data_IF_277772468884
#
_entry.id   IF_277772468884
#
_cell.length_a   1.000
_cell.length_b   1.000
_cell.length_c   1.000
_cell.angle_alpha   90.00
_cell.angle_beta   90.00
_cell.angle_gamma   90.00
#
_symmetry.space_group_name_H-M   'P 1'
#
loop_
_entity.id
_entity.type
_entity.pdbx_description
1 polymer ?
#
# COMPACT_ATOMS: atom_id res chain seq x y z
N UNK A 1 -6.81 -11.64 16.13
CA UNK A 1 -6.88 -11.09 15.32
C UNK A 1 -6.08 -11.71 14.10
N UNK A 2 -6.12 -11.00 12.77
CA UNK A 2 -5.12 -11.06 11.85
C UNK A 2 -4.46 -10.30 11.86
N UNK A 3 -2.82 -10.10 11.85
CA UNK A 3 -1.91 -9.16 11.81
C UNK A 3 -2.24 -7.73 10.97
N UNK A 4 -2.02 -6.57 11.32
CA UNK A 4 -2.06 -5.52 10.15
C UNK A 4 -1.00 -5.08 9.29
N UNK A 5 -1.23 -4.57 7.81
CA UNK A 5 -0.58 -4.42 7.11
C UNK A 5 -0.95 -3.14 5.99
N UNK A 6 0.10 -2.64 6.45
CA UNK A 6 0.29 -1.03 5.84
C UNK A 6 0.87 -0.92 4.45
N UNK A 7 -0.04 -0.54 3.68
CA UNK A 7 1.27 -0.69 2.16
C UNK A 7 0.95 0.54 2.13
N UNK A 8 2.21 1.33 1.69
CA UNK A 8 2.43 3.08 1.12
C UNK A 8 3.41 2.67 -0.23
N UNK A 9 2.36 3.01 -1.84
CA UNK A 9 3.32 2.76 -2.73
C UNK A 9 2.24 3.86 -3.64
N UNK A 10 3.08 3.82 -4.47
CA UNK A 10 2.55 4.59 -5.74
C UNK A 10 0.83 4.54 -6.12
N UNK A 11 -0.02 4.82 -6.94
CA UNK A 11 -1.06 4.26 -7.23
C UNK A 11 -1.20 4.66 -8.73
N UNK A 12 -2.26 3.93 -9.60
CA UNK A 12 -2.77 4.11 -10.73
C UNK A 12 -1.30 3.45 -11.59
N UNK A 13 -1.44 4.21 -12.90
CA UNK A 13 -0.06 4.05 -13.68
C UNK A 13 0.93 5.06 -14.10
N UNK A 14 2.16 4.83 -13.41
CA UNK A 14 2.63 6.40 -13.47
C UNK A 14 4.04 5.79 -14.47
N UNK A 15 5.13 6.61 -15.20
CA UNK A 15 6.38 6.05 -15.21
C UNK A 15 6.90 5.46 -13.99
N UNK A 16 7.56 3.89 -14.28
CA UNK A 16 8.81 3.96 -13.53
C UNK A 16 10.50 4.79 -13.49
N UNK A 17 11.36 4.20 -13.48
CA UNK A 17 12.85 5.24 -13.25
C UNK A 17 12.97 4.99 -14.62
N UNK A 18 13.24 3.48 -15.45
CA UNK A 18 13.62 3.69 -17.04
C UNK A 18 12.47 4.46 -17.52
N UNK A 19 11.58 5.12 -17.29
CA UNK A 19 9.94 6.16 -17.55
C UNK A 19 8.87 5.21 -18.59
N UNK A 20 8.79 4.09 -18.67
CA UNK A 20 8.36 2.60 -19.02
C UNK A 20 7.03 2.79 -18.13
N UNK A 21 5.71 3.01 -18.60
CA UNK A 21 4.58 2.90 -17.28
C UNK A 21 4.77 1.51 -16.70
N UNK A 22 4.26 2.10 -15.73
CA UNK A 22 4.08 1.07 -14.78
C UNK A 22 2.59 0.85 -13.85
N UNK A 23 1.96 -0.36 -14.07
CA UNK A 23 0.56 -0.32 -13.39
C UNK A 23 0.94 -0.87 -11.93
N UNK A 24 0.25 0.08 -11.13
CA UNK A 24 0.83 0.05 -9.54
C UNK A 24 -0.33 -0.94 -9.10
N UNK A 25 -1.50 -0.39 -9.79
CA UNK A 25 -2.76 -0.79 -9.04
C UNK A 25 -2.55 -2.56 -9.67
N UNK A 26 -2.26 -2.92 -10.75
CA UNK A 26 -2.10 -4.45 -10.80
C UNK A 26 -0.65 -5.02 -9.86
N UNK A 27 0.43 -4.21 -9.41
CA UNK A 27 0.98 -4.65 -8.73
C UNK A 27 0.62 -4.84 -7.03
N UNK A 28 -0.07 -4.26 -6.86
CA UNK A 28 -0.77 -4.10 -5.47
C UNK A 28 -2.03 -5.61 -5.73
N UNK A 29 -2.98 -5.69 -6.38
CA UNK A 29 -3.76 -6.11 -6.67
C UNK A 29 -3.38 -7.67 -6.95
N UNK A 30 -2.05 -8.10 -7.82
CA UNK A 30 -2.02 -9.11 -8.19
C UNK A 30 -0.49 -10.00 -7.50
N UNK A 31 0.19 -9.02 -7.01
CA UNK A 31 1.39 -9.17 -6.22
C UNK A 31 1.14 -9.09 -4.66
N UNK A 32 1.36 -8.07 -4.14
CA UNK A 32 1.17 -7.32 -2.64
C UNK A 32 -0.19 -7.93 -1.83
N UNK A 33 -0.69 -7.95 -2.58
CA UNK A 33 -2.16 -8.10 -1.56
C UNK A 33 -2.42 -9.52 -0.90
N UNK A 34 -2.17 -10.45 -2.46
CA UNK A 34 -2.01 -12.18 -2.01
C UNK A 34 -1.25 -12.46 -1.15
N UNK A 35 0.00 -11.55 -1.76
CA UNK A 35 1.33 -12.35 -0.59
C UNK A 35 0.89 -11.51 0.88
N UNK A 36 0.07 -11.18 1.64
CA UNK A 36 0.06 -10.44 2.87
C UNK A 36 -0.79 -11.34 3.10
N UNK A 37 -1.73 -11.78 2.33
CA UNK A 37 -2.80 -12.61 2.46
C UNK A 37 -2.64 -13.87 2.91
N UNK A 38 -1.87 -14.09 1.99
CA UNK A 38 -1.50 -16.01 2.28
C UNK A 38 -0.28 -15.82 3.34
N UNK A 39 0.34 -14.93 4.03
CA UNK A 39 1.14 -15.01 4.83
C UNK A 39 -0.19 -14.75 6.37
N UNK A 40 -1.39 -14.30 5.98
CA UNK A 40 -1.65 -14.04 7.19
C UNK A 40 -2.41 -12.87 7.85
N UNK A 41 -1.71 -12.25 7.06
CA UNK A 41 -2.14 -10.09 7.26
C UNK A 41 -3.26 -9.60 6.31
N UNK A 42 -3.74 -8.84 7.25
CA UNK A 42 -4.96 -8.10 6.62
C UNK A 42 -3.86 -6.71 5.49
N UNK A 43 -4.09 -6.62 4.61
CA UNK A 43 -3.47 -5.63 3.44
C UNK A 43 -4.23 -4.60 3.65
N UNK A 44 -4.05 -3.47 3.97
CA UNK A 44 -4.37 -2.26 3.34
C UNK A 44 -3.69 -1.14 3.34
N UNK A 45 -4.09 -0.39 1.75
CA UNK A 45 -2.90 0.51 0.90
C UNK A 45 -3.57 1.56 1.32
N UNK A 46 -2.38 2.85 1.36
CA UNK A 46 -2.95 3.73 1.72
C UNK A 46 -4.10 5.17 1.05
N UNK A 47 -4.19 4.61 -0.21
CA UNK A 47 -5.35 5.19 -1.17
C UNK A 47 -6.67 4.24 -1.46
N UNK A 48 -6.74 3.49 -0.12
CA UNK A 48 -7.93 2.69 0.34
C UNK A 48 -8.56 3.47 1.24
N UNK A 49 -7.80 4.56 2.31
CA UNK A 49 -8.79 5.29 3.01
C UNK A 49 -9.27 6.48 2.10
N UNK A 50 -10.46 6.25 2.29
CA UNK A 50 -12.26 7.03 1.92
C UNK A 50 -12.38 8.32 3.17
N UNK A 51 -11.92 8.43 4.04
CA UNK A 51 -12.29 9.44 4.93
C UNK A 51 -11.87 10.70 4.22
N UNK A 52 -12.96 11.92 4.38
CA UNK A 52 -12.44 13.08 4.23
C UNK A 52 -12.14 13.69 5.68
N UNK A 53 -10.66 14.01 5.50
CA UNK A 53 -9.50 14.35 6.50
C UNK A 53 -8.35 14.99 6.21
N UNK A 54 -7.20 15.20 6.94
CA UNK A 54 -5.87 15.21 6.82
C UNK A 54 -5.51 14.11 6.48
N UNK A 55 -4.85 13.61 5.32
CA UNK A 55 -4.33 12.16 4.78
C UNK A 55 -3.04 12.07 5.18
N UNK A 56 -2.47 13.20 5.87
CA UNK A 56 -1.21 12.79 6.60
C UNK A 56 -1.61 12.24 8.02
N UNK A 57 -2.27 12.51 8.37
CA UNK A 57 -2.56 12.37 10.26
C UNK A 57 -3.24 10.52 10.33
N UNK A 58 -4.12 10.79 8.93
CA UNK A 58 -4.54 8.81 8.93
C UNK A 58 -3.11 8.17 8.15
N UNK A 59 -1.84 8.52 7.77
CA UNK A 59 -1.17 7.50 6.81
C UNK A 59 -0.05 7.57 8.28
N UNK A 60 0.09 8.36 8.93
CA UNK A 60 0.51 8.24 10.40
C UNK A 60 0.31 7.35 11.27
N UNK A 61 -1.27 7.71 11.56
CA UNK A 61 -1.80 6.46 12.15
C UNK A 61 -1.59 4.86 11.95
N UNK A 62 -2.02 4.84 10.47
CA UNK A 62 -1.58 3.71 9.84
C UNK A 62 -0.35 3.13 10.05
N UNK A 63 0.78 3.82 9.54
CA UNK A 63 2.60 3.58 10.29
C UNK A 63 2.80 3.31 11.66
N UNK A 64 1.54 4.18 12.69
CA UNK A 64 1.92 3.64 14.46
C UNK A 64 1.12 2.50 14.86
N UNK A 65 0.34 1.92 13.96
CA UNK A 65 -0.55 0.69 14.33
C UNK A 65 -0.35 -0.45 13.82
N UNK A 66 0.37 -0.79 12.40
CA UNK A 66 0.74 -1.86 11.69
C UNK A 66 1.60 -2.43 12.37
N UNK A 67 1.59 -4.01 12.31
CA UNK A 67 2.09 -4.85 12.53
C UNK A 67 3.16 -4.97 11.36
N UNK A 68 3.33 -4.69 10.03
CA UNK A 68 4.19 -4.55 9.32
C UNK A 68 3.81 -3.50 8.29
N UNK A 69 4.90 -2.70 8.00
CA UNK A 69 4.96 -2.02 7.07
C UNK A 69 5.72 -2.36 5.16
N UNK A 70 4.39 -2.55 4.13
CA UNK A 70 5.55 -2.55 2.97
C UNK A 70 5.82 -1.25 2.45
N UNK A 71 6.83 -0.71 1.97
CA UNK A 71 7.05 0.56 1.29
C UNK A 71 7.26 0.50 -0.26
N UNK A 72 6.94 0.65 -1.05
CA UNK A 72 7.14 0.78 -2.56
C UNK A 72 7.84 2.30 -2.79
N UNK A 73 9.20 1.88 -3.39
CA UNK A 73 10.08 3.33 -3.31
C UNK A 73 10.56 3.31 -5.00
N UNK A 74 9.66 2.89 -5.41
CA UNK A 74 9.98 2.96 -7.20
C UNK A 74 10.27 4.14 -7.55
N UNK A 75 9.41 5.49 -7.13
CA UNK A 75 9.72 6.38 -7.79
C UNK A 75 9.57 7.95 -6.77
#
# INVERSE_FOLDING_TARGET
MKPHAFVAMPFGTKPGPDGLPVDFNRVYAELIRPALEQAGLTAFRADEETRPGDIRVDMFQELLIADLVVVDITI
#
